data_IF_674905295286
#
_entry.id   IF_674905295286
#
_cell.length_a   1.000
_cell.length_b   1.000
_cell.length_c   1.000
_cell.angle_alpha   90.00
_cell.angle_beta   90.00
_cell.angle_gamma   90.00
#
_symmetry.space_group_name_H-M   'P 1'
#
loop_
_entity.id
_entity.type
_entity.pdbx_description
1 polymer ?
#
# COMPACT_ATOMS: atom_id res chain seq x y z
N UNK A 1 1.88 1.84 74.52
CA UNK A 1 2.99 2.79 74.47
C UNK A 1 4.65 1.79 73.91
N UNK A 2 5.12 2.53 72.64
CA UNK A 2 4.81 3.40 72.17
C UNK A 2 5.54 2.82 70.40
N UNK A 3 4.92 3.31 69.02
CA UNK A 3 5.24 3.39 68.15
C UNK A 3 6.76 3.76 67.53
N UNK A 4 7.39 3.13 67.06
CA UNK A 4 8.42 3.53 66.45
C UNK A 4 8.25 3.22 64.76
N UNK A 5 8.60 4.27 63.98
CA UNK A 5 8.28 3.91 62.98
C UNK A 5 9.89 4.30 61.87
N UNK A 6 10.32 3.57 60.97
CA UNK A 6 11.11 3.89 60.01
C UNK A 6 10.89 3.14 58.22
N UNK A 7 9.94 4.30 57.56
CA UNK A 7 10.43 4.36 55.99
C UNK A 7 11.54 4.42 55.93
N UNK A 8 11.83 3.61 54.64
CA UNK A 8 12.72 3.77 53.51
C UNK A 8 12.39 2.87 52.45
N UNK A 9 11.85 3.09 51.66
CA UNK A 9 12.33 3.31 49.97
C UNK A 9 13.00 2.32 49.33
N UNK A 10 12.83 1.96 48.30
CA UNK A 10 13.92 1.01 46.89
C UNK A 10 12.66 0.50 46.14
N UNK A 11 12.17 0.92 45.84
CA UNK A 11 11.73 1.34 44.36
C UNK A 11 13.32 0.86 42.94
N UNK A 12 12.50 -0.03 42.55
CA UNK A 12 13.26 -0.75 41.57
C UNK A 12 13.30 -1.96 41.24
N UNK A 13 12.46 -2.75 39.90
CA UNK A 13 12.15 -1.99 38.42
C UNK A 13 11.14 -2.30 37.99
N UNK A 14 10.12 -1.56 37.91
CA UNK A 14 9.15 -2.00 36.41
C UNK A 14 10.11 -2.43 35.38
N UNK A 15 9.38 -3.90 35.16
CA UNK A 15 9.63 -4.25 34.01
C UNK A 15 8.55 -3.81 33.28
N UNK A 16 9.02 -3.01 32.25
CA UNK A 16 8.16 -2.09 31.37
C UNK A 16 8.55 -3.05 30.50
N UNK A 17 8.28 -3.86 30.18
CA UNK A 17 8.32 -5.22 29.17
C UNK A 17 7.57 -4.69 28.10
N UNK A 18 8.40 -3.48 27.38
CA UNK A 18 8.28 -2.46 26.31
C UNK A 18 8.31 -3.93 25.17
N UNK A 19 6.63 -3.67 24.65
CA UNK A 19 6.42 -4.63 23.48
C UNK A 19 6.58 -3.67 22.69
N UNK A 20 8.11 -4.05 22.08
CA UNK A 20 8.92 -4.03 20.67
C UNK A 20 7.64 -4.16 19.60
N UNK A 21 6.78 -3.54 19.59
CA UNK A 21 6.19 -3.93 18.11
C UNK A 21 7.49 -3.12 17.60
N UNK A 22 8.30 -3.41 16.88
CA UNK A 22 9.20 -3.58 15.39
C UNK A 22 7.99 -2.93 14.77
N UNK A 23 7.55 -2.25 14.26
CA UNK A 23 6.89 -1.39 13.00
C UNK A 23 7.46 -2.53 11.89
N UNK A 24 7.25 -3.78 11.77
CA UNK A 24 7.49 -4.32 10.25
C UNK A 24 7.16 -3.49 9.41
N UNK A 25 8.16 -2.55 8.66
CA UNK A 25 8.00 -1.68 7.72
C UNK A 25 7.76 -3.26 6.42
N UNK A 26 6.42 -3.29 6.15
CA UNK A 26 5.74 -4.46 5.32
C UNK A 26 6.23 -3.96 3.62
N UNK A 27 7.35 -4.13 3.27
CA UNK A 27 7.44 -3.81 1.89
C UNK A 27 6.46 -4.43 0.94
N UNK A 28 6.16 -3.28 0.38
CA UNK A 28 4.65 -3.65 -0.85
C UNK A 28 5.68 -4.32 -1.49
N UNK A 29 4.54 -5.69 -1.96
CA UNK A 29 5.76 -6.10 -3.43
C UNK A 29 5.29 -5.30 -4.72
N UNK A 30 6.41 -6.25 -5.61
CA UNK A 30 6.38 -5.20 -6.78
C UNK A 30 4.93 -5.57 -7.70
N UNK A 31 4.29 -4.24 -8.54
CA UNK A 31 3.14 -4.81 -8.88
C UNK A 31 3.22 -4.48 -10.20
N UNK A 32 2.91 -5.45 -11.32
CA UNK A 32 2.98 -4.76 -12.82
C UNK A 32 1.83 -3.93 -13.16
N UNK A 33 2.79 -2.54 -13.99
CA UNK A 33 1.66 -1.44 -14.73
C UNK A 33 1.46 -2.01 -16.05
N UNK A 34 -0.23 -2.06 -15.90
CA UNK A 34 -0.51 -2.10 -17.40
C UNK A 34 -0.92 -1.28 -18.53
N UNK A 35 -1.18 -1.08 -19.51
CA UNK A 35 -1.73 0.12 -20.02
C UNK A 35 -3.28 -0.78 -20.85
N UNK A 36 -4.20 0.03 -20.14
CA UNK A 36 -5.83 -0.42 -20.39
C UNK A 36 -6.30 0.30 -21.81
N UNK A 37 -6.41 -0.79 -22.94
CA UNK A 37 -6.98 0.04 -23.59
C UNK A 37 -8.72 -0.51 -24.14
N UNK A 38 -9.77 0.42 -24.67
CA UNK A 38 -10.94 0.05 -24.48
C UNK A 38 -11.81 0.24 -26.24
N UNK A 39 -12.05 -0.69 -26.60
CA UNK A 39 -12.94 -0.41 -27.69
C UNK A 39 -14.35 -0.88 -27.97
N UNK A 40 -14.88 -0.38 -29.11
CA UNK A 40 -16.09 -0.07 -29.30
C UNK A 40 -16.83 -1.36 -28.99
N UNK A 41 -16.55 -2.57 -29.66
CA UNK A 41 -16.89 -3.90 -29.46
C UNK A 41 -15.93 -5.26 -29.51
N UNK A 42 -16.44 -6.38 -29.61
CA UNK A 42 -15.62 -7.52 -29.27
C UNK A 42 -14.20 -7.66 -29.99
N UNK A 43 -14.29 -6.96 -31.18
CA UNK A 43 -13.51 -7.33 -32.65
C UNK A 43 -11.76 -6.51 -32.19
N UNK A 44 -12.50 -5.62 -31.40
CA UNK A 44 -10.97 -4.60 -30.73
C UNK A 44 -10.27 -3.91 -32.05
N UNK A 45 -11.02 -3.32 -32.92
CA UNK A 45 -10.72 -2.94 -34.18
C UNK A 45 -10.90 -1.14 -33.44
N UNK A 46 -11.96 -0.90 -33.28
CA UNK A 46 -12.16 0.72 -32.94
C UNK A 46 -11.65 1.03 -31.56
N UNK A 47 -10.27 1.73 -30.63
CA UNK A 47 -11.00 2.01 -29.60
C UNK A 47 -11.62 3.40 -29.17
N UNK A 48 -11.46 3.33 -27.97
CA UNK A 48 -12.62 4.51 -27.74
C UNK A 48 -12.46 4.67 -26.21
N UNK A 49 -11.38 4.34 -25.70
CA UNK A 49 -10.45 4.90 -24.27
C UNK A 49 -9.32 4.20 -24.18
N UNK A 50 -8.73 4.85 -22.78
CA UNK A 50 -7.83 4.19 -22.22
C UNK A 50 -7.04 4.96 -21.34
N UNK A 51 -6.53 4.42 -20.59
CA UNK A 51 -5.79 5.04 -19.07
C UNK A 51 -4.44 3.82 -18.86
N UNK A 52 -3.21 4.32 -18.35
CA UNK A 52 -2.42 3.72 -18.12
C UNK A 52 -2.01 3.44 -16.60
N UNK A 53 -1.93 2.27 -16.18
CA UNK A 53 -1.49 2.56 -14.53
C UNK A 53 -0.55 3.23 -14.40
N UNK A 54 -0.46 3.81 -13.22
CA UNK A 54 0.57 5.27 -12.37
C UNK A 54 1.29 4.14 -11.29
N UNK A 55 2.28 4.40 -10.97
CA UNK A 55 3.07 3.86 -9.69
C UNK A 55 2.85 5.03 -8.28
N UNK A 56 1.84 5.13 -7.14
CA UNK A 56 1.86 6.08 -6.58
C UNK A 56 1.74 5.16 -4.88
N UNK A 57 3.00 5.77 -4.42
CA UNK A 57 3.26 5.19 -2.88
C UNK A 57 3.72 3.52 -2.83
N UNK A 58 4.02 2.85 -3.71
CA UNK A 58 4.57 1.70 -3.68
C UNK A 58 3.71 1.28 -4.41
N UNK A 59 2.43 1.53 -4.91
CA UNK A 59 0.95 1.35 -5.47
C UNK A 59 0.86 1.02 -6.79
N UNK A 60 -0.04 0.36 -7.48
CA UNK A 60 -0.02 0.09 -8.86
C UNK A 60 -1.65 1.01 -9.02
N UNK A 61 -1.83 2.33 -9.39
CA UNK A 61 -3.15 3.17 -9.23
C UNK A 61 -3.60 2.97 -10.25
N UNK A 62 -4.90 2.95 -11.22
CA UNK A 62 -5.47 3.73 -12.23
C UNK A 62 -5.00 4.86 -12.30
N UNK A 63 -5.00 5.70 -13.67
CA UNK A 63 -5.06 7.08 -14.08
C UNK A 63 -6.47 6.97 -14.39
N UNK A 64 -6.83 8.08 -14.66
CA UNK A 64 -8.19 8.53 -14.60
C UNK A 64 -8.12 8.37 -16.56
N UNK A 65 -9.47 8.17 -17.10
CA UNK A 65 -9.34 7.26 -18.36
C UNK A 65 -9.76 8.43 -19.60
N UNK A 66 -9.03 8.38 -20.79
CA UNK A 66 -8.88 9.23 -21.69
C UNK A 66 -10.06 8.91 -22.40
N UNK A 67 -10.96 9.48 -23.07
CA UNK A 67 -12.24 8.94 -23.28
C UNK A 67 -13.37 7.66 -22.64
N UNK A 68 -13.64 7.04 -23.65
CA UNK A 68 -14.93 6.29 -22.84
C UNK A 68 -14.47 4.92 -22.47
N UNK A 69 -14.98 4.28 -20.96
CA UNK A 69 -14.73 3.12 -20.74
C UNK A 69 -15.76 2.08 -21.58
N UNK A 70 -15.45 0.70 -21.99
CA UNK A 70 -16.12 -0.39 -22.51
C UNK A 70 -15.96 -1.69 -22.03
N UNK A 71 -16.79 -3.04 -21.67
CA UNK A 71 -16.31 -3.76 -21.33
C UNK A 71 -15.35 -4.78 -22.58
N UNK A 72 -14.89 -4.62 -23.08
CA UNK A 72 -14.12 -4.94 -24.71
C UNK A 72 -13.01 -3.71 -23.96
N UNK A 73 -12.07 -4.30 -23.94
CA UNK A 73 -10.71 -4.11 -22.90
C UNK A 73 -9.17 -5.21 -23.20
N UNK A 74 -8.47 -4.63 -23.53
CA UNK A 74 -7.31 -5.40 -23.60
C UNK A 74 -6.02 -4.67 -22.28
N UNK A 75 -5.39 -5.68 -21.59
CA UNK A 75 -4.45 -4.82 -20.94
C UNK A 75 -2.89 -5.48 -21.30
N UNK A 76 -1.88 -4.63 -21.75
CA UNK A 76 -0.11 -4.41 -21.95
C UNK A 76 -0.05 -4.51 -20.53
N UNK A 77 1.27 -4.95 -20.84
CA UNK A 77 2.12 -4.63 -19.59
C UNK A 77 3.36 -4.08 -20.07
N UNK A 78 3.45 -2.41 -19.07
CA UNK A 78 4.49 -1.56 -19.80
C UNK A 78 5.20 -1.25 -18.79
N UNK A 79 5.12 -1.80 -17.57
CA UNK A 79 6.45 -1.43 -16.98
C UNK A 79 5.93 -2.14 -15.38
N UNK A 80 6.77 -1.92 -14.47
CA UNK A 80 6.76 -1.95 -12.50
C UNK A 80 6.68 -1.34 -12.02
N UNK A 81 5.77 -0.83 -10.82
CA UNK A 81 5.55 -0.16 -9.57
C UNK A 81 6.94 -0.95 -8.71
N UNK A 82 8.34 -0.69 -8.21
CA UNK A 82 9.03 -1.10 -7.65
C UNK A 82 8.40 -1.37 -6.49
N UNK A 83 7.16 -1.39 -5.43
CA UNK A 83 6.65 -1.28 -4.42
C UNK A 83 7.51 0.08 -4.05
N UNK A 84 6.87 -0.47 -2.59
CA UNK A 84 7.14 1.03 -1.55
C UNK A 84 7.37 0.43 -0.25
N UNK A 85 7.79 0.78 0.84
CA UNK A 85 8.04 1.26 2.45
C UNK A 85 7.06 1.79 2.95
N UNK A 86 6.26 1.69 3.96
CA UNK A 86 5.58 2.22 4.42
C UNK A 86 5.66 2.16 5.87
#
# INVERSE_FOLDING_TARGET
>A
MRIASTIRLAATTAIIAGSLFAAVASARPPGIMYMHRFYSDASHTTQVGFYVDRCRNGDVVASPVNGTTSPYSTQEAVGSCPGGYW
#
